data_IF_649763982427
#
_entry.id   IF_649763982427
#
_cell.length_a   1.000
_cell.length_b   1.000
_cell.length_c   1.000
_cell.angle_alpha   90.00
_cell.angle_beta   90.00
_cell.angle_gamma   90.00
#
_symmetry.space_group_name_H-M   'P 1'
#
loop_
_entity.id
_entity.type
_entity.pdbx_description
1 polymer ?
#
# COMPACT_ATOMS: atom_id res chain seq x y z
N UNK A 1 -8.76 6.29 -2.48
CA UNK A 1 -8.62 6.43 -3.96
C UNK A 1 -8.31 5.13 -4.52
N UNK A 2 -9.66 4.89 -5.14
CA UNK A 2 -9.76 3.45 -5.49
C UNK A 2 -8.60 3.25 -7.28
N UNK A 3 -7.76 3.93 -7.19
CA UNK A 3 -7.08 3.81 -8.19
C UNK A 3 -5.37 2.69 -7.97
N UNK A 4 -5.02 2.68 -9.54
CA UNK A 4 -3.46 2.38 -9.00
C UNK A 4 -2.95 2.39 -10.24
N UNK A 5 -3.29 3.88 -10.09
CA UNK A 5 -1.46 4.53 -11.09
C UNK A 5 -1.76 6.02 -10.61
N UNK A 6 -0.99 6.59 -9.56
CA UNK A 6 -0.65 7.83 -8.88
C UNK A 6 0.59 8.58 -9.36
N UNK A 7 1.65 7.79 -10.31
CA UNK A 7 2.81 9.08 -10.69
C UNK A 7 2.14 10.09 -11.18
N UNK A 8 1.41 10.01 -12.35
CA UNK A 8 1.33 10.97 -13.03
C UNK A 8 -0.09 12.11 -12.05
N UNK A 9 -0.59 12.15 -11.32
CA UNK A 9 -1.07 12.93 -10.87
C UNK A 9 -0.82 13.05 -9.09
N UNK A 10 -0.13 12.44 -8.60
CA UNK A 10 0.76 13.23 -7.39
C UNK A 10 0.64 14.83 -7.28
N UNK A 11 0.67 15.74 -8.24
CA UNK A 11 0.89 17.24 -7.49
C UNK A 11 -0.59 17.12 -7.36
N UNK A 12 -1.35 16.44 -8.30
CA UNK A 12 -2.79 16.61 -8.11
C UNK A 12 -3.52 16.65 -6.30
N UNK A 13 -3.10 14.92 -6.77
CA UNK A 13 -3.69 14.91 -5.25
C UNK A 13 -2.80 15.67 -3.73
N UNK A 14 -1.87 16.22 -4.01
CA UNK A 14 -0.97 16.69 -2.93
C UNK A 14 -1.81 17.95 -2.80
N UNK A 15 -2.24 18.92 -3.88
CA UNK A 15 -3.00 19.82 -4.27
C UNK A 15 -4.44 20.05 -3.53
N UNK A 16 -5.07 18.89 -3.19
CA UNK A 16 -5.89 18.55 -2.50
C UNK A 16 -5.97 18.98 -1.24
N UNK A 17 -5.16 19.07 -0.74
CA UNK A 17 -4.38 19.60 0.86
C UNK A 17 -5.35 18.78 1.80
N UNK A 18 -5.43 16.80 1.58
CA UNK A 18 -6.26 16.52 2.61
C UNK A 18 -4.88 16.26 3.58
N UNK A 19 -5.68 16.38 5.53
CA UNK A 19 -4.99 15.71 5.69
C UNK A 19 -4.31 14.56 5.84
N UNK A 20 -5.23 13.52 5.64
CA UNK A 20 -5.05 12.13 5.69
C UNK A 20 -5.92 11.70 4.12
N UNK A 21 -5.29 10.45 3.36
CA UNK A 21 -5.63 9.62 2.44
C UNK A 21 -5.88 8.54 2.58
N UNK A 22 -7.38 7.74 2.19
CA UNK A 22 -6.84 6.67 2.44
C UNK A 22 -6.52 6.02 0.53
N UNK A 23 -6.03 4.86 0.67
CA UNK A 23 -5.64 4.19 -0.54
C UNK A 23 -5.66 2.68 -0.81
N UNK A 24 -6.24 2.32 -2.26
CA UNK A 24 -6.43 0.66 -2.16
C UNK A 24 -5.30 0.46 -2.56
N UNK A 25 -4.56 -0.43 -2.20
CA UNK A 25 -3.06 -1.12 -1.98
C UNK A 25 -2.64 -3.28 -1.52
N UNK A 26 -4.04 -3.21 -1.02
CA UNK A 26 -3.70 -4.66 -0.64
C UNK A 26 -3.36 -5.69 -1.65
N UNK A 27 -3.65 -5.24 -2.80
CA UNK A 27 -4.18 -6.17 -4.15
C UNK A 27 -2.50 -5.90 -5.25
N UNK A 28 -2.23 -4.94 -4.73
CA UNK A 28 -0.28 -4.41 -5.13
C UNK A 28 0.57 -4.83 -4.83
N UNK A 29 0.44 -5.15 -3.44
CA UNK A 29 1.51 -5.85 -2.50
C UNK A 29 2.39 -4.35 -2.33
N UNK A 30 1.90 -3.31 -2.16
CA UNK A 30 2.30 -2.13 -1.81
C UNK A 30 3.28 -1.49 -3.01
N UNK A 31 3.35 -1.96 -4.14
CA UNK A 31 3.94 -0.95 -4.77
C UNK A 31 3.66 0.33 -5.50
N UNK A 32 2.51 0.09 -5.46
CA UNK A 32 2.00 2.03 -5.66
C UNK A 32 2.56 2.98 -4.70
N UNK A 33 3.04 2.91 -3.45
CA UNK A 33 3.33 3.36 -2.19
C UNK A 33 4.82 3.87 -3.02
N UNK A 34 5.15 3.19 -3.99
CA UNK A 34 6.83 3.86 -4.75
C UNK A 34 6.82 5.81 -5.08
N UNK A 35 5.53 5.51 -5.33
CA UNK A 35 5.05 7.20 -6.01
C UNK A 35 5.00 8.10 -5.02
N UNK A 36 4.42 8.06 -3.93
CA UNK A 36 4.51 8.54 -2.78
C UNK A 36 5.86 8.76 -2.02
N UNK A 37 6.70 7.74 -2.05
CA UNK A 37 7.77 8.01 -1.60
C UNK A 37 8.88 9.22 -2.34
N UNK A 38 8.07 8.40 -3.44
CA UNK A 38 9.72 9.07 -4.76
C UNK A 38 8.99 10.78 -4.93
N UNK A 39 7.88 11.04 -4.95
CA UNK A 39 6.93 12.09 -4.78
C UNK A 39 7.45 13.10 -3.39
N UNK A 40 7.81 12.58 -1.94
CA UNK A 40 7.86 12.76 -0.81
C UNK A 40 6.53 13.39 -0.54
N UNK A 41 5.58 12.81 -0.58
CA UNK A 41 3.85 13.28 -0.16
C UNK A 41 4.60 13.77 1.78
N UNK A 42 3.85 14.98 2.11
CA UNK A 42 3.91 15.57 2.86
C UNK A 42 3.18 15.12 4.26
N UNK A 43 1.81 14.59 3.49
CA UNK A 43 0.92 14.70 4.38
C UNK A 43 0.69 12.87 4.77
N UNK A 44 -0.59 12.80 5.48
CA UNK A 44 -0.73 11.29 5.90
C UNK A 44 -1.38 10.34 5.15
N UNK A 45 -0.96 9.09 5.06
CA UNK A 45 -1.72 8.01 4.10
C UNK A 45 -2.31 6.96 4.61
N UNK A 46 -3.29 6.23 4.49
CA UNK A 46 -4.07 5.08 4.90
C UNK A 46 -3.88 4.07 3.67
N UNK A 47 -2.43 3.41 3.46
CA UNK A 47 -2.35 2.08 2.72
C UNK A 47 -4.12 0.98 2.97
N UNK A 48 -4.36 0.84 2.35
CA UNK A 48 -5.43 -0.54 2.29
C UNK A 48 -4.82 -1.96 2.91
N UNK A 49 -4.42 -2.71 4.00
CA UNK A 49 -4.20 -3.92 4.37
C UNK A 49 -5.39 -5.52 4.30
N UNK A 50 -6.31 -4.88 3.46
CA UNK A 50 -7.30 -6.27 3.80
C UNK A 50 -7.75 -5.84 2.14
N UNK A 51 -7.84 -6.64 1.42
CA UNK A 51 -8.78 -7.02 -0.01
C UNK A 51 -10.17 -7.26 0.22
N UNK A 52 -10.98 -6.06 0.82
CA UNK A 52 -12.36 -5.97 0.70
C UNK A 52 -13.28 -6.87 -0.14
N UNK A 53 -12.43 -6.40 -1.10
CA UNK A 53 -13.67 -7.56 -2.46
C UNK A 53 -13.15 -9.25 -2.41
N UNK A 54 -12.82 -9.76 -1.60
CA UNK A 54 -12.38 -11.13 -1.24
C UNK A 54 -13.48 -11.47 -0.14
N UNK A 55 -14.15 -12.62 0.29
CA UNK A 55 -14.35 -12.93 1.29
C UNK A 55 -13.58 -13.62 2.43
N UNK A 56 -12.40 -13.69 1.71
CA UNK A 56 -11.74 -14.45 2.87
C UNK A 56 -11.26 -13.55 3.94
N UNK A 57 -10.95 -14.02 5.11
CA UNK A 57 -10.79 -13.28 6.25
C UNK A 57 -8.66 -13.35 6.11
N UNK A 58 -7.99 -12.23 5.77
CA UNK A 58 -6.31 -12.24 5.99
C UNK A 58 -6.21 -12.35 7.44
N UNK A 59 -5.20 -12.97 7.46
CA UNK A 59 -4.43 -13.44 9.27
C UNK A 59 -3.61 -11.74 9.67
N UNK A 60 -3.96 -11.75 10.89
CA UNK A 60 -2.88 -10.65 10.93
C UNK A 60 -0.90 -10.48 10.25
N UNK A 61 -0.67 -11.46 10.64
CA UNK A 61 0.41 -11.79 10.08
C UNK A 61 0.61 -10.96 8.75
N UNK A 62 -0.42 -11.17 7.67
CA UNK A 62 -0.49 -10.63 6.75
C UNK A 62 -0.44 -9.23 6.57
N UNK A 63 -1.28 -8.53 7.07
CA UNK A 63 -1.97 -7.42 7.39
C UNK A 63 -0.55 -6.64 8.06
N UNK A 64 0.15 -7.30 9.07
CA UNK A 64 1.61 -6.71 9.91
C UNK A 64 2.05 -6.79 8.62
N UNK A 65 2.81 -7.71 7.93
CA UNK A 65 3.41 -7.69 6.54
C UNK A 65 3.63 -6.69 5.44
N UNK A 66 2.11 -6.39 5.38
CA UNK A 66 1.88 -5.35 4.58
C UNK A 66 2.09 -3.78 5.00
N UNK A 67 1.97 -4.19 6.61
CA UNK A 67 2.44 -2.31 7.29
C UNK A 67 3.56 -2.53 7.28
N UNK A 68 4.57 -3.16 7.47
CA UNK A 68 5.79 -3.01 7.14
C UNK A 68 6.47 -2.71 6.13
N UNK A 69 5.96 -2.81 4.84
CA UNK A 69 6.39 -2.65 3.67
C UNK A 69 5.79 -1.44 3.87
N UNK A 70 4.98 -1.08 4.28
CA UNK A 70 4.17 0.58 3.84
C UNK A 70 5.70 1.41 4.91
N UNK A 71 5.89 0.91 5.92
CA UNK A 71 6.25 1.73 6.74
C UNK A 71 8.21 2.00 5.88
N UNK A 72 8.32 1.29 5.16
CA UNK A 72 9.54 1.05 4.22
C UNK A 72 9.57 2.48 3.73
N UNK A 73 8.75 2.66 2.70
CA UNK A 73 8.50 4.20 1.75
C UNK A 73 7.87 5.75 3.18
N UNK A 74 6.76 4.99 3.75
CA UNK A 74 6.42 5.83 4.67
C UNK A 74 6.20 6.33 5.85
N UNK A 75 6.83 7.56 6.47
CA UNK A 75 7.01 7.62 8.17
C UNK A 75 5.76 6.79 8.95
N UNK A 76 6.45 6.14 10.33
CA UNK A 76 5.42 5.46 11.02
C UNK A 76 4.30 6.77 11.49
N UNK A 77 4.42 7.32 12.22
CA UNK A 77 3.85 8.67 12.11
C UNK A 77 2.74 9.21 11.09
N UNK A 78 3.35 8.53 10.28
CA UNK A 78 1.73 9.19 9.06
C UNK A 78 1.52 8.07 8.46
N UNK A 79 1.20 7.06 8.79
CA UNK A 79 1.01 5.80 8.81
C UNK A 79 -0.60 5.50 9.30
N UNK A 80 -1.51 5.18 8.45
CA UNK A 80 -2.43 4.79 8.95
C UNK A 80 -3.40 3.19 9.09
N UNK A 81 -3.77 2.67 9.26
CA UNK A 81 -4.52 1.16 9.08
C UNK A 81 -5.92 1.22 8.82
N UNK A 82 -6.44 0.48 7.63
CA UNK A 82 -7.58 0.77 7.28
C UNK A 82 -7.36 -0.59 6.59
N UNK A 83 -8.59 -0.54 6.18
CA UNK A 83 -9.26 -1.78 4.75
C UNK A 83 -9.00 -1.05 3.50
N UNK A 84 -9.17 -1.54 2.56
CA UNK A 84 -9.08 -1.23 1.10
C UNK A 84 -10.32 -0.09 1.11
N UNK A 85 -11.63 -0.01 1.31
CA UNK A 85 -12.51 0.21 1.20
C UNK A 85 -13.74 0.02 1.62
N UNK A 86 -15.17 0.40 1.67
CA UNK A 86 -15.82 0.25 2.39
C UNK A 86 -16.71 -1.33 2.37
N UNK A 87 -17.09 -1.59 3.27
CA UNK A 87 -17.73 -2.68 3.86
C UNK A 87 -18.96 -3.79 3.67
N UNK A 88 -19.72 -2.51 2.91
CA UNK A 88 -20.63 -2.23 2.48
C UNK A 88 -21.72 -3.89 1.17
N UNK A 89 -21.01 -4.62 1.23
CA UNK A 89 -20.79 -5.93 0.62
C UNK A 89 -20.42 -7.16 1.09
N UNK A 90 -20.12 -6.78 2.57
CA UNK A 90 -19.59 -8.22 3.16
C UNK A 90 -20.43 -8.17 4.22
N UNK A 91 -20.01 -9.73 4.61
CA UNK A 91 -21.07 -10.63 5.73
C UNK A 91 -20.36 -9.83 7.00
N UNK A 92 -21.31 -9.72 8.04
CA UNK A 92 -20.85 -9.88 9.50
C UNK A 92 -19.45 -10.66 10.39
N UNK A 93 -19.99 -11.76 10.35
CA UNK A 93 -19.23 -12.79 10.17
C UNK A 93 -17.56 -12.81 9.93
N UNK A 94 -17.23 -12.69 8.57
CA UNK A 94 -15.98 -11.97 7.99
C UNK A 94 -15.57 -11.31 8.46
N UNK A 95 -16.51 -9.45 7.94
CA UNK A 95 -15.90 -8.59 8.66
C UNK A 95 -15.81 -8.03 10.26
N UNK A 96 -16.37 -9.01 12.24
CA UNK A 96 -15.44 -8.77 12.60
C UNK A 96 -14.34 -9.78 12.31
N UNK A 97 -14.22 -10.68 11.91
CA UNK A 97 -12.83 -11.72 12.04
C UNK A 97 -12.01 -10.51 11.81
N UNK A 98 -12.25 -10.36 10.65
CA UNK A 98 -10.87 -9.37 9.58
C UNK A 98 -10.71 -8.04 10.51
N UNK A 99 -11.65 -7.50 11.01
CA UNK A 99 -11.26 -5.84 11.76
C UNK A 99 -10.51 -6.29 13.02
N UNK A 100 -11.01 -7.61 13.81
CA UNK A 100 -10.31 -7.86 14.99
C UNK A 100 -8.89 -8.26 14.73
N UNK A 101 -7.99 -9.10 13.23
CA UNK A 101 -6.98 -9.17 12.95
C UNK A 101 -6.64 -7.59 12.73
N UNK A 102 -7.46 -6.66 12.59
CA UNK A 102 -7.09 -5.31 11.63
C UNK A 102 -6.33 -4.60 12.91
N UNK A 103 -7.37 -4.73 13.84
CA UNK A 103 -7.00 -3.80 15.18
C UNK A 103 -5.70 -4.68 15.97
N UNK A 104 -5.75 -6.22 15.91
CA UNK A 104 -4.51 -6.82 16.26
C UNK A 104 -3.04 -6.57 15.74
N UNK A 105 -2.98 -6.33 14.80
CA UNK A 105 -1.82 -6.24 13.87
C UNK A 105 -1.52 -5.20 14.47
N UNK A 106 -2.30 -3.45 14.67
CA UNK A 106 -1.99 -2.28 14.54
C UNK A 106 -1.43 -2.17 15.94
N UNK A 107 -2.34 -2.88 17.00
CA UNK A 107 -1.79 -3.46 18.52
C UNK A 107 -0.52 -3.75 18.28
N UNK A 108 0.19 -4.88 18.17
CA UNK A 108 1.48 -5.44 17.70
C UNK A 108 2.42 -4.44 17.86
N UNK A 109 2.14 -3.83 16.28
CA UNK A 109 3.03 -2.64 15.62
C UNK A 109 3.71 -1.18 16.35
N UNK A 110 2.26 -1.20 17.65
CA UNK A 110 2.40 0.41 18.46
C UNK A 110 3.68 -0.33 19.44
N UNK A 111 3.41 -1.78 19.86
CA UNK A 111 4.35 -1.94 21.20
C UNK A 111 6.31 -2.45 20.94
N UNK A 112 6.22 -1.36 19.15
CA UNK A 112 7.40 -1.99 19.13
C UNK A 112 8.03 -2.53 17.75
N UNK A 113 7.27 -2.96 17.07
CA UNK A 113 7.75 -4.29 16.18
C UNK A 113 7.33 -3.70 15.24
N UNK A 114 7.68 -2.28 14.77
CA UNK A 114 7.52 -1.67 13.04
C UNK A 114 9.01 -1.86 12.75
N UNK A 115 9.42 -3.04 12.18
CA UNK A 115 10.39 -3.25 11.41
C UNK A 115 10.36 -3.34 10.30
N UNK A 116 10.88 -2.12 9.22
CA UNK A 116 10.15 -1.86 8.27
C UNK A 116 10.39 -3.22 6.84
N UNK A 117 10.00 -3.26 5.74
CA UNK A 117 10.03 -4.79 5.08
C UNK A 117 10.61 -3.80 3.72
N UNK A 118 11.21 -4.50 3.08
CA UNK A 118 11.43 -4.28 1.48
C UNK A 118 10.03 -4.41 0.62
N UNK A 119 9.48 -3.59 -0.29
CA UNK A 119 8.82 -3.48 -1.63
C UNK A 119 9.56 -4.55 -2.60
N UNK A 120 8.87 -5.57 -2.94
CA UNK A 120 9.03 -6.11 -4.02
C UNK A 120 8.74 -5.02 -5.35
N UNK A 121 9.47 -4.75 -6.30
CA UNK A 121 8.83 -4.51 -7.67
C UNK A 121 8.50 -5.63 -8.50
N UNK A 122 6.85 -5.71 -8.92
CA UNK A 122 7.02 -7.09 -10.06
C UNK A 122 8.02 -6.78 -10.79
N UNK A 123 8.39 -7.69 -11.54
CA UNK A 123 9.51 -7.76 -12.27
C UNK A 123 9.15 -6.62 -13.42
N UNK A 124 10.05 -5.55 -13.75
CA UNK A 124 10.81 -4.47 -14.80
C UNK A 124 10.91 -5.81 -16.20
N UNK A 125 10.11 -6.19 -16.82
CA UNK A 125 10.69 -6.58 -18.41
C UNK A 125 11.55 -5.19 -18.27
N UNK A 126 13.20 -6.70 -18.58
CA UNK A 126 14.03 -6.14 -19.58
C UNK A 126 13.61 -5.18 -20.95
N UNK A 127 13.63 -3.65 -20.91
CA UNK A 127 13.42 -3.16 -22.00
C UNK A 127 14.56 -3.98 -22.98
N UNK A 128 13.33 -4.64 -23.82
CA UNK A 128 14.16 -5.38 -24.95
C UNK A 128 14.91 -4.61 -26.17
N UNK A 129 16.00 -4.98 -25.53
CA UNK A 129 17.82 -4.20 -25.88
C UNK A 129 17.14 -3.79 -27.68
N UNK A 130 17.01 -2.54 -28.01
CA UNK A 130 16.79 -2.40 -29.04
C UNK A 130 18.26 -2.30 -30.11
N UNK A 131 18.74 -3.79 -30.62
CA UNK A 131 20.09 -3.65 -31.47
C UNK A 131 20.11 -2.61 -32.29
N UNK A 132 20.47 -1.33 -31.65
CA UNK A 132 21.39 -0.89 -33.05
C UNK A 132 22.74 -1.12 -33.49
N UNK A 133 22.63 -2.25 -34.16
CA UNK A 133 23.77 -3.06 -34.34
C UNK A 133 24.42 -1.41 -35.25
N UNK A 134 25.47 -0.77 -34.96
CA UNK A 134 26.52 0.05 -35.35
C UNK A 134 27.62 -0.78 -35.78
N UNK A 135 27.57 -1.06 -36.96
CA UNK A 135 29.09 -1.22 -37.49
C UNK A 135 29.23 -0.80 -39.02
N UNK A 136 29.68 0.45 -39.16
CA UNK A 136 31.19 0.81 -39.20
C UNK A 136 31.57 -0.60 -40.01
N UNK A 137 32.20 0.28 -41.52
CA UNK A 137 32.79 -0.67 -42.83
C UNK A 137 32.46 0.11 -43.76
#
# INVERSE_FOLDING_TARGET
>A
MCYSEFNDIMPAIAAMDADVISIETSRSDMELLGAFGDFDYPNEIGPGVWDIHSPRVPPEAEMITLLRKAASVIPAERLWVNPDCGLKTRGWPETEAALKNLVAAAGALRKGDLAPLPVEARGRSQPAGCGCSAAQG
#
